data_IF_717981586267
#
_entry.id   IF_717981586267
#
_cell.length_a   1.000
_cell.length_b   1.000
_cell.length_c   1.000
_cell.angle_alpha   90.00
_cell.angle_beta   90.00
_cell.angle_gamma   90.00
#
_symmetry.space_group_name_H-M   'P 1'
#
loop_
_entity.id
_entity.type
_entity.pdbx_description
1 polymer ?
#
# COMPACT_ATOMS: atom_id res chain seq x y z
N UNK A 1 22.73 -18.55 17.26
CA UNK A 1 22.59 -19.15 18.88
C UNK A 1 21.07 -18.74 19.46
N UNK A 2 19.92 -18.22 19.12
CA UNK A 2 19.44 -17.76 20.59
C UNK A 2 18.14 -18.76 20.44
N UNK A 3 18.35 -19.84 19.43
CA UNK A 3 17.32 -21.17 19.49
C UNK A 3 17.68 -22.22 19.59
N UNK A 4 18.81 -22.26 19.93
CA UNK A 4 19.53 -23.96 19.98
C UNK A 4 19.82 -23.86 21.71
N UNK A 5 19.98 -23.09 22.39
CA UNK A 5 20.07 -23.15 24.09
C UNK A 5 18.83 -23.01 24.82
N UNK A 6 17.68 -22.52 24.34
CA UNK A 6 16.29 -22.58 24.64
C UNK A 6 16.15 -23.81 24.14
N UNK A 7 15.90 -24.55 22.89
CA UNK A 7 15.82 -25.87 22.66
C UNK A 7 16.48 -26.76 23.00
N UNK A 8 17.72 -26.70 23.40
CA UNK A 8 18.53 -27.88 24.08
C UNK A 8 18.36 -28.08 25.43
N UNK A 9 17.43 -26.99 26.55
CA UNK A 9 17.72 -27.03 27.68
C UNK A 9 16.00 -27.76 27.54
N UNK A 10 14.91 -26.92 26.75
CA UNK A 10 13.65 -27.86 26.60
C UNK A 10 13.67 -29.30 26.28
N UNK A 11 15.06 -30.04 25.42
CA UNK A 11 14.89 -31.34 25.27
C UNK A 11 15.14 -31.56 26.76
N UNK A 12 16.09 -31.50 27.23
CA UNK A 12 16.86 -31.88 28.69
C UNK A 12 15.65 -31.63 29.57
N UNK A 13 14.60 -31.13 29.58
CA UNK A 13 13.65 -31.13 30.26
C UNK A 13 12.54 -31.58 29.94
N UNK A 14 12.47 -32.03 28.84
CA UNK A 14 11.16 -33.13 28.32
C UNK A 14 11.33 -34.40 28.49
N UNK A 15 13.28 -34.57 28.42
CA UNK A 15 13.88 -36.12 28.85
C UNK A 15 13.71 -36.29 30.43
N UNK A 16 14.17 -34.98 30.99
CA UNK A 16 13.72 -35.55 32.25
C UNK A 16 12.01 -35.31 32.85
N UNK A 17 11.12 -34.54 32.50
CA UNK A 17 9.75 -34.89 32.53
C UNK A 17 9.36 -36.35 31.87
N UNK A 18 10.26 -36.73 31.33
CA UNK A 18 9.68 -38.39 30.55
C UNK A 18 10.10 -39.27 31.79
N UNK A 19 11.06 -39.14 32.90
CA UNK A 19 11.10 -39.66 34.13
C UNK A 19 10.24 -39.72 35.18
N UNK A 20 9.11 -38.60 35.11
CA UNK A 20 8.06 -38.62 35.94
C UNK A 20 6.44 -39.44 35.33
N UNK A 21 5.96 -40.09 36.30
CA UNK A 21 4.73 -41.02 36.14
C UNK A 21 3.91 -40.18 35.68
N UNK A 22 3.09 -40.19 34.40
CA UNK A 22 2.06 -39.72 34.12
C UNK A 22 1.02 -39.60 34.70
N UNK A 23 0.04 -38.32 35.23
CA UNK A 23 -0.25 -37.44 34.09
C UNK A 23 0.80 -36.12 35.06
N UNK A 24 2.05 -36.55 35.50
CA UNK A 24 2.29 -34.88 35.85
C UNK A 24 3.40 -34.43 35.35
N UNK A 25 3.98 -35.65 34.49
CA UNK A 25 5.38 -35.33 33.35
C UNK A 25 5.03 -34.63 32.37
N UNK A 26 3.36 -35.06 31.79
CA UNK A 26 2.55 -33.43 30.70
C UNK A 26 2.67 -32.50 30.87
N UNK A 27 1.89 -32.17 32.45
CA UNK A 27 1.73 -31.03 33.16
C UNK A 27 3.53 -30.43 33.19
N UNK A 28 4.50 -31.30 33.60
CA UNK A 28 5.28 -30.44 33.73
C UNK A 28 6.32 -30.25 32.07
N UNK A 29 5.93 -30.86 31.60
CA UNK A 29 6.25 -30.89 29.83
C UNK A 29 5.38 -29.16 29.22
N UNK A 30 4.70 -29.41 29.12
CA UNK A 30 3.44 -28.34 29.10
C UNK A 30 4.31 -27.02 29.12
N UNK A 31 4.33 -26.64 31.31
CA UNK A 31 4.36 -25.59 31.49
C UNK A 31 5.76 -25.55 31.37
N UNK A 32 6.92 -26.04 30.99
CA UNK A 32 8.15 -25.61 30.24
C UNK A 32 8.09 -25.15 29.13
N UNK A 33 7.20 -25.58 28.11
CA UNK A 33 7.17 -25.42 26.69
C UNK A 33 6.10 -23.79 26.99
N UNK A 34 5.94 -23.84 27.87
CA UNK A 34 5.10 -22.49 27.49
C UNK A 34 5.44 -21.30 28.15
N UNK A 35 6.34 -21.87 28.99
CA UNK A 35 7.93 -20.97 29.65
C UNK A 35 8.74 -20.29 28.93
N UNK A 36 9.33 -21.34 28.00
CA UNK A 36 10.31 -21.13 27.07
C UNK A 36 9.52 -20.37 25.92
N UNK A 37 8.73 -20.90 25.42
CA UNK A 37 7.80 -19.95 24.30
C UNK A 37 7.64 -18.61 24.30
N UNK A 38 7.86 -17.64 25.87
CA UNK A 38 7.71 -16.66 25.83
C UNK A 38 8.95 -15.57 25.42
N UNK A 39 10.15 -15.81 26.04
CA UNK A 39 11.00 -15.28 25.38
C UNK A 39 11.55 -15.72 24.09
N UNK A 40 11.32 -16.68 23.71
CA UNK A 40 12.28 -16.90 21.85
C UNK A 40 11.17 -16.12 21.12
N UNK A 41 9.14 -16.10 21.35
CA UNK A 41 8.72 -15.45 20.87
C UNK A 41 9.02 -13.81 20.96
N UNK A 42 9.67 -13.20 21.95
CA UNK A 42 10.07 -11.47 22.22
C UNK A 42 11.25 -11.40 21.40
N UNK A 43 12.37 -12.96 21.31
CA UNK A 43 13.73 -12.38 20.83
C UNK A 43 13.40 -12.66 19.00
N UNK A 44 12.41 -13.16 18.56
CA UNK A 44 12.95 -13.93 17.18
C UNK A 44 12.54 -12.27 16.30
N UNK A 45 11.61 -11.71 16.53
CA UNK A 45 11.26 -10.31 15.90
C UNK A 45 12.80 -9.23 15.50
N UNK A 46 13.21 -9.09 17.44
CA UNK A 46 14.06 -8.47 17.34
C UNK A 46 15.60 -9.05 16.44
N UNK A 47 15.75 -10.52 16.21
CA UNK A 47 16.49 -11.29 15.42
C UNK A 47 16.48 -10.94 13.97
N UNK A 48 15.44 -10.68 13.67
CA UNK A 48 15.37 -10.97 11.89
C UNK A 48 15.80 -9.22 11.72
N UNK A 49 15.41 -7.49 12.22
CA UNK A 49 15.58 -6.92 12.46
C UNK A 49 16.86 -6.79 11.79
N UNK A 50 18.27 -7.89 12.51
CA UNK A 50 19.65 -8.11 12.43
C UNK A 50 19.78 -8.56 10.71
N UNK A 51 19.10 -9.04 10.39
CA UNK A 51 19.35 -9.87 8.69
C UNK A 51 18.31 -8.89 7.81
N UNK A 52 17.32 -8.50 8.28
CA UNK A 52 16.52 -8.05 7.09
C UNK A 52 15.85 -6.46 7.80
N UNK A 53 16.18 -5.24 7.44
CA UNK A 53 15.67 -4.24 7.57
C UNK A 53 13.96 -2.98 7.25
N UNK A 54 13.48 -4.71 6.44
CA UNK A 54 12.11 -4.16 5.34
C UNK A 54 11.64 -4.36 7.19
N UNK A 55 10.27 -3.33 6.80
CA UNK A 55 9.40 -3.61 8.00
C UNK A 55 8.13 -4.17 7.79
N UNK A 56 7.78 -5.51 8.74
CA UNK A 56 6.90 -6.02 8.49
C UNK A 56 5.86 -5.16 8.52
N UNK A 57 4.52 -5.67 7.73
CA UNK A 57 3.34 -4.97 7.73
C UNK A 57 2.44 -5.56 9.09
N UNK A 58 1.32 -4.41 9.37
CA UNK A 58 0.77 -4.87 10.66
C UNK A 58 -0.21 -6.01 10.19
N UNK A 59 -0.52 -6.90 10.71
CA UNK A 59 -1.49 -7.83 10.64
C UNK A 59 -2.18 -8.08 11.87
N UNK A 60 -3.41 -8.51 11.59
CA UNK A 60 -4.77 -8.87 12.75
C UNK A 60 -4.39 -9.64 13.52
N UNK A 61 -3.33 -10.90 13.31
CA UNK A 61 -3.21 -12.13 13.60
C UNK A 61 -1.65 -12.16 14.14
N UNK A 62 -0.98 -11.04 14.29
CA UNK A 62 0.52 -11.33 14.46
C UNK A 62 1.28 -11.95 15.36
N UNK A 63 0.15 -11.64 17.00
CA UNK A 63 1.10 -12.26 17.89
C UNK A 63 0.66 -13.97 17.58
N UNK A 64 -0.55 -14.52 16.82
CA UNK A 64 -0.52 -15.69 16.60
C UNK A 64 0.55 -16.69 15.76
N UNK A 65 1.03 -15.09 15.03
CA UNK A 65 1.95 -16.18 13.76
C UNK A 65 3.09 -15.97 14.76
N UNK A 66 3.71 -14.98 15.79
CA UNK A 66 4.40 -14.93 16.19
C UNK A 66 4.86 -16.09 17.26
N UNK A 67 4.01 -17.10 17.93
CA UNK A 67 3.57 -17.89 18.59
C UNK A 67 4.08 -18.83 17.77
N UNK A 68 3.17 -19.14 16.99
CA UNK A 68 3.35 -20.24 15.72
C UNK A 68 4.79 -20.73 15.56
N UNK A 69 5.48 -19.74 14.93
CA UNK A 69 6.99 -19.55 14.78
C UNK A 69 7.60 -19.86 16.24
N UNK A 70 7.38 -19.49 17.29
CA UNK A 70 8.37 -19.79 18.44
C UNK A 70 8.24 -20.89 18.76
N UNK A 71 7.05 -21.96 18.63
CA UNK A 71 7.03 -23.29 18.54
C UNK A 71 7.79 -24.66 18.21
N UNK A 72 7.20 -23.79 16.63
CA UNK A 72 8.11 -24.29 15.48
C UNK A 72 9.59 -24.69 15.94
N UNK A 73 10.73 -23.02 16.50
CA UNK A 73 11.55 -23.49 16.76
C UNK A 73 12.29 -23.88 17.81
N UNK A 74 11.35 -23.52 18.13
CA UNK A 74 11.21 -24.65 20.02
C UNK A 74 11.32 -25.89 19.63
N UNK A 75 10.37 -26.69 19.11
CA UNK A 75 9.67 -28.57 18.92
C UNK A 75 10.29 -28.55 18.05
N UNK A 76 10.60 -27.87 16.25
CA UNK A 76 11.13 -28.86 15.21
C UNK A 76 12.32 -28.39 14.81
N UNK A 77 13.30 -27.17 15.03
CA UNK A 77 14.23 -26.53 14.97
C UNK A 77 15.37 -26.46 15.32
N UNK A 78 15.34 -27.04 16.46
CA UNK A 78 16.04 -26.82 17.61
C UNK A 78 17.68 -27.73 17.45
N UNK A 79 17.37 -28.90 16.92
CA UNK A 79 18.59 -30.21 17.01
C UNK A 79 19.15 -29.60 15.64
N UNK A 80 18.27 -29.14 14.55
CA UNK A 80 19.32 -28.37 13.54
C UNK A 80 19.65 -27.17 14.01
N UNK A 81 19.74 -26.29 14.85
CA UNK A 81 20.30 -25.30 15.45
C UNK A 81 21.60 -25.74 16.32
N UNK A 82 21.75 -27.26 16.49
CA UNK A 82 22.34 -27.76 17.45
C UNK A 82 23.68 -28.40 16.66
N UNK A 83 23.43 -28.58 16.10
CA UNK A 83 23.77 -29.82 14.99
C UNK A 83 24.54 -28.48 13.80
N UNK A 84 24.11 -27.42 13.32
CA UNK A 84 24.65 -26.24 13.18
C UNK A 84 25.73 -25.93 13.63
N UNK A 85 25.51 -25.04 15.31
CA UNK A 85 26.55 -24.77 16.45
C UNK A 85 27.89 -25.98 16.42
N UNK A 86 27.17 -27.56 16.19
CA UNK A 86 28.60 -28.57 16.45
C UNK A 86 29.42 -28.57 15.34
N UNK A 87 28.88 -28.69 14.23
CA UNK A 87 29.85 -28.46 13.27
C UNK A 87 30.42 -27.21 12.89
N UNK A 88 29.47 -26.07 13.05
CA UNK A 88 30.68 -24.83 12.33
C UNK A 88 31.27 -24.01 13.10
N UNK A 89 31.43 -24.33 14.89
CA UNK A 89 31.72 -24.11 15.58
C UNK A 89 32.72 -24.90 16.39
N UNK A 90 32.07 -25.78 16.95
CA UNK A 90 32.88 -26.95 17.94
C UNK A 90 33.53 -27.67 16.97
N UNK A 91 33.36 -27.82 15.93
CA UNK A 91 34.10 -28.96 14.69
C UNK A 91 35.49 -28.08 15.18
N UNK A 92 35.50 -26.90 14.17
CA UNK A 92 37.25 -26.06 13.75
C UNK A 92 37.73 -25.91 15.25
N UNK A 93 37.09 -25.85 16.09
CA UNK A 93 38.23 -25.50 17.53
C UNK A 93 38.45 -26.79 17.79
N UNK A 94 37.66 -27.68 18.39
CA UNK A 94 38.26 -29.24 18.42
C UNK A 94 39.40 -29.49 17.39
N UNK A 95 39.62 -29.18 16.20
CA UNK A 95 41.14 -29.53 15.24
C UNK A 95 41.77 -28.89 15.70
N UNK A 96 41.56 -26.90 15.73
CA UNK A 96 42.66 -26.19 16.25
C UNK A 96 43.05 -26.91 17.68
N UNK A 97 42.15 -27.25 18.62
CA UNK A 97 43.10 -27.74 19.68
C UNK A 97 43.62 -28.92 19.75
N UNK A 98 43.64 -29.33 18.34
CA UNK A 98 44.11 -31.45 18.82
C UNK A 98 45.73 -31.88 19.75
N UNK A 99 46.27 -30.21 19.26
CA UNK A 99 47.86 -30.70 20.12
C UNK A 99 47.04 -30.79 21.61
N UNK A 100 46.56 -30.07 22.11
CA UNK A 100 46.01 -29.83 23.59
C UNK A 100 45.58 -30.93 24.08
N UNK A 101 44.65 -31.56 23.03
CA UNK A 101 43.70 -32.27 23.32
C UNK A 101 44.03 -34.07 23.54
N UNK A 102 45.05 -34.18 22.22
CA UNK A 102 45.72 -35.39 21.79
C UNK A 102 47.27 -35.06 21.72
N UNK A 103 48.42 -35.31 23.51
CA UNK A 103 49.12 -34.81 23.24
C UNK A 103 50.00 -36.22 22.68
N UNK A 104 49.41 -37.51 22.32
CA UNK A 104 50.56 -38.59 21.87
C UNK A 104 50.20 -38.49 20.38
N UNK A 105 49.75 -37.64 19.77
CA UNK A 105 49.70 -37.70 18.06
C UNK A 105 51.79 -37.16 17.56
N UNK A 106 51.92 -37.97 16.79
CA UNK A 106 53.10 -36.91 16.31
C UNK A 106 52.94 -35.86 15.64
N UNK A 107 54.21 -34.30 16.21
CA UNK A 107 53.41 -33.42 16.67
C UNK A 107 53.14 -32.59 14.90
N UNK A 108 53.81 -32.96 13.53
CA UNK A 108 53.41 -32.74 12.65
C UNK A 108 52.01 -32.86 11.96
N UNK A 109 51.45 -34.12 12.84
CA UNK A 109 49.74 -34.35 12.43
C UNK A 109 49.40 -33.09 13.36
N UNK A 110 49.78 -33.09 14.48
CA UNK A 110 48.98 -32.44 15.00
C UNK A 110 48.39 -30.72 14.60
N UNK A 111 49.99 -30.63 14.09
CA UNK A 111 50.25 -28.66 13.22
C UNK A 111 49.26 -29.00 12.45
N UNK A 112 49.21 -30.08 11.54
CA UNK A 112 48.55 -30.47 10.32
C UNK A 112 46.94 -29.96 10.40
N UNK A 113 46.59 -30.66 11.38
CA UNK A 113 45.38 -30.89 12.16
C UNK A 113 44.52 -29.07 12.43
N UNK A 114 45.64 -28.80 13.70
CA UNK A 114 45.12 -27.45 13.48
C UNK A 114 44.92 -26.09 12.59
N UNK A 115 45.83 -26.38 11.58
CA UNK A 115 45.70 -25.79 10.37
C UNK A 115 44.63 -25.88 9.37
N UNK A 116 44.09 -27.32 9.24
CA UNK A 116 42.94 -27.80 8.91
C UNK A 116 42.02 -27.15 9.28
N UNK A 117 41.44 -27.29 11.07
CA UNK A 117 40.68 -26.14 11.37
C UNK A 117 40.70 -24.73 11.13
N UNK A 118 41.61 -24.28 11.45
CA UNK A 118 42.03 -22.78 11.19
C UNK A 118 41.40 -22.27 9.66
N UNK A 119 42.02 -23.09 8.27
CA UNK A 119 41.11 -23.16 7.39
C UNK A 119 39.01 -23.25 7.18
N UNK A 120 38.75 -23.87 8.19
CA UNK A 120 37.46 -24.33 8.15
C UNK A 120 36.61 -22.82 9.05
N UNK A 121 37.41 -22.14 9.44
CA UNK A 121 37.03 -21.05 9.87
C UNK A 121 35.95 -19.83 8.74
N UNK A 122 36.49 -19.79 7.89
CA UNK A 122 35.88 -18.94 7.03
C UNK A 122 34.39 -19.94 6.31
N UNK A 123 35.20 -21.10 6.11
CA UNK A 123 33.60 -21.80 5.70
C UNK A 123 32.57 -21.73 6.30
N UNK A 124 33.39 -21.96 8.02
CA UNK A 124 32.17 -21.73 9.35
C UNK A 124 31.58 -20.74 9.28
N UNK A 125 31.75 -19.54 9.12
CA UNK A 125 31.45 -18.32 8.75
C UNK A 125 30.52 -18.31 8.07
N UNK A 126 30.56 -18.57 6.73
CA UNK A 126 29.92 -18.53 5.56
C UNK A 126 28.46 -19.49 5.92
N UNK A 127 28.47 -20.59 6.71
CA UNK A 127 27.18 -21.39 6.84
C UNK A 127 26.71 -20.98 7.83
N UNK A 128 26.90 -20.44 8.60
CA UNK A 128 26.11 -19.60 9.80
C UNK A 128 25.52 -18.12 8.86
N UNK A 129 26.10 -17.97 8.42
CA UNK A 129 25.36 -16.31 7.82
C UNK A 129 24.03 -17.31 6.64
N UNK A 130 24.58 -18.25 5.63
CA UNK A 130 23.62 -18.90 4.74
C UNK A 130 22.24 -19.19 6.08
N UNK A 131 22.35 -20.01 7.24
CA UNK A 131 21.42 -20.58 7.83
C UNK A 131 21.09 -19.51 8.28
N UNK A 132 21.69 -18.45 8.73
CA UNK A 132 20.86 -17.18 9.44
C UNK A 132 19.80 -16.74 8.47
N UNK A 133 20.34 -16.44 7.34
CA UNK A 133 19.32 -15.69 5.97
C UNK A 133 18.16 -16.82 5.72
N UNK A 134 18.62 -18.07 5.42
CA UNK A 134 17.43 -19.08 5.67
C UNK A 134 16.30 -19.13 6.30
N UNK A 135 16.93 -19.07 7.76
CA UNK A 135 15.97 -18.83 8.94
C UNK A 135 15.29 -17.46 8.82
N UNK A 136 15.87 -16.32 8.69
CA UNK A 136 15.39 -15.20 8.00
C UNK A 136 14.46 -15.37 6.97
N UNK A 137 14.55 -15.32 5.89
CA UNK A 137 13.14 -15.93 5.10
C UNK A 137 12.27 -16.69 4.98
N UNK A 138 12.35 -17.70 5.95
CA UNK A 138 11.33 -19.10 6.51
C UNK A 138 10.67 -17.91 7.44
N UNK A 139 10.98 -17.40 8.21
CA UNK A 139 10.38 -16.68 9.16
C UNK A 139 9.51 -15.56 8.44
N UNK A 140 10.11 -14.89 7.64
CA UNK A 140 9.17 -14.04 6.70
C UNK A 140 8.07 -14.66 5.57
N UNK A 141 8.44 -16.07 5.40
CA UNK A 141 7.25 -16.58 4.51
C UNK A 141 5.95 -16.95 5.74
N UNK A 142 6.39 -17.32 6.92
CA UNK A 142 5.40 -17.55 7.91
C UNK A 142 4.56 -16.29 8.07
N UNK A 143 5.34 -14.90 8.43
CA UNK A 143 5.05 -14.17 9.03
C UNK A 143 3.92 -12.80 8.19
N UNK A 144 4.50 -12.63 6.86
CA UNK A 144 4.17 -11.88 5.86
C UNK A 144 2.76 -12.86 5.58
N UNK A 145 1.77 -12.18 5.51
CA UNK A 145 -0.01 -12.83 4.79
C UNK A 145 0.39 -12.70 3.67
N UNK A 146 0.01 -14.66 2.99
CA UNK A 146 -0.06 -14.82 1.86
C UNK A 146 -1.37 -15.09 1.48
N UNK A 147 -1.66 -14.72 0.52
CA UNK A 147 -2.95 -14.94 -0.66
C UNK A 147 -4.41 -14.50 0.03
N UNK A 148 -5.33 -14.87 0.76
CA UNK A 148 -6.83 -14.75 0.47
C UNK A 148 -7.23 -13.17 1.81
N UNK A 149 -5.83 -13.12 2.55
CA UNK A 149 -6.28 -11.98 3.82
C UNK A 149 -6.00 -10.45 3.07
N UNK A 150 -4.98 -10.39 2.17
CA UNK A 150 -4.27 -9.41 1.50
C UNK A 150 -5.85 -9.20 0.42
N UNK A 151 -6.52 -10.43 -0.34
CA UNK A 151 -7.77 -9.89 -1.04
C UNK A 151 -8.68 -9.45 -0.48
N UNK A 152 -9.14 -10.39 0.88
CA UNK A 152 -9.88 -9.96 1.99
C UNK A 152 -9.66 -8.63 2.12
N UNK A 153 -8.93 -8.33 2.98
CA UNK A 153 -8.64 -6.48 2.82
C UNK A 153 -8.71 -5.71 1.78
N UNK A 154 -8.27 -6.01 0.42
CA UNK A 154 -8.68 -5.33 -1.01
C UNK A 154 -9.81 -5.94 -1.04
N UNK A 155 -10.70 -6.74 -0.99
CA UNK A 155 -12.30 -6.84 -1.44
C UNK A 155 -13.16 -6.15 -0.15
N UNK A 156 -12.62 -5.85 0.99
CA UNK A 156 -13.08 -5.09 2.16
C UNK A 156 -13.24 -3.61 1.61
N UNK A 157 -12.51 -2.98 1.12
CA UNK A 157 -12.25 -1.63 0.57
C UNK A 157 -13.00 -1.91 -1.09
N UNK A 158 -13.17 -2.80 -1.58
CA UNK A 158 -14.04 -2.52 -2.97
C UNK A 158 -15.03 -2.49 -2.09
N UNK A 159 -15.73 -3.19 -1.46
CA UNK A 159 -17.09 -3.26 -1.07
C UNK A 159 -17.19 -2.00 -0.63
N UNK A 160 -16.54 -1.08 -0.14
CA UNK A 160 -16.79 0.24 0.31
C UNK A 160 -17.40 1.56 -0.70
N UNK A 161 -15.91 1.24 -1.83
CA UNK A 161 -16.13 1.63 -2.94
C UNK A 161 -16.78 1.62 -3.70
N UNK A 162 -17.46 0.37 -4.05
CA UNK A 162 -18.93 0.01 -4.62
C UNK A 162 -19.77 0.73 -3.96
N UNK A 163 -19.98 0.32 -2.32
CA UNK A 163 -21.50 1.33 -1.97
C UNK A 163 -21.14 2.64 -1.94
N UNK A 164 -19.94 2.86 -1.65
CA UNK A 164 -20.39 5.00 -1.72
C UNK A 164 -20.44 5.26 -3.33
N UNK A 165 -20.30 4.36 -4.73
CA UNK A 165 -20.76 4.70 -5.96
C UNK A 165 -22.33 4.41 -5.75
N UNK A 166 -22.66 3.57 -5.00
CA UNK A 166 -23.86 3.40 -5.38
C UNK A 166 -24.65 4.35 -4.70
N UNK A 167 -24.20 4.58 -3.32
CA UNK A 167 -24.99 5.71 -3.02
C UNK A 167 -25.02 7.28 -3.68
N UNK A 168 -23.67 7.79 -4.35
CA UNK A 168 -23.30 8.85 -5.33
C UNK A 168 -24.69 8.37 -6.23
N UNK A 169 -24.09 7.16 -7.28
CA UNK A 169 -25.23 7.42 -8.28
C UNK A 169 -26.66 6.97 -7.75
N UNK A 170 -27.39 6.77 -6.42
CA UNK A 170 -28.49 7.10 -5.77
C UNK A 170 -28.57 9.05 -5.85
N UNK A 171 -27.80 9.81 -4.82
CA UNK A 171 -27.94 10.96 -4.97
C UNK A 171 -28.05 11.91 -6.21
N UNK A 172 -27.49 11.47 -6.84
CA UNK A 172 -27.37 11.96 -8.62
C UNK A 172 -29.11 11.61 -9.53
N UNK A 173 -29.35 10.72 -9.15
CA UNK A 173 -30.68 10.30 -9.57
C UNK A 173 -31.96 11.13 -8.95
N UNK A 174 -31.94 10.74 -7.56
CA UNK A 174 -32.51 11.82 -6.45
C UNK A 174 -32.71 13.40 -6.89
N UNK A 175 -31.30 13.80 -7.44
CA UNK A 175 -30.92 15.24 -7.61
C UNK A 175 -31.83 15.22 -9.19
N UNK A 176 -31.05 14.24 -10.25
CA UNK A 176 -31.84 14.78 -11.63
C UNK A 176 -33.57 14.39 -11.80
N UNK A 177 -34.10 13.61 -11.20
CA UNK A 177 -35.52 13.02 -10.94
C UNK A 177 -35.88 14.34 -9.79
N UNK A 178 -35.41 13.89 -8.83
CA UNK A 178 -36.82 15.00 -7.79
C UNK A 178 -36.58 16.70 -8.14
N UNK A 179 -35.08 17.35 -8.03
CA UNK A 179 -34.93 18.55 -7.62
C UNK A 179 -35.25 19.04 -9.26
N UNK A 180 -34.52 19.06 -10.39
CA UNK A 180 -34.48 19.21 -11.84
C UNK A 180 -36.19 19.25 -12.16
N UNK A 181 -36.98 18.40 -12.26
CA UNK A 181 -38.40 18.06 -12.10
C UNK A 181 -39.15 19.82 -11.61
N UNK A 182 -38.96 19.79 -10.53
CA UNK A 182 -39.41 21.02 -9.40
C UNK A 182 -38.70 22.59 -9.96
N UNK A 183 -37.45 22.86 -10.35
CA UNK A 183 -36.92 23.78 -10.65
C UNK A 183 -37.85 24.19 -12.31
N UNK A 184 -37.97 23.00 -13.04
CA UNK A 184 -38.80 23.19 -14.11
C UNK A 184 -40.12 23.39 -14.32
N UNK A 185 -40.82 23.09 -13.25
CA UNK A 185 -42.00 23.41 -12.76
C UNK A 185 -41.87 25.03 -12.52
N UNK A 186 -41.22 25.02 -11.44
CA UNK A 186 -41.27 26.62 -11.15
C UNK A 186 -40.91 27.66 -11.57
N UNK A 187 -39.97 27.35 -12.79
CA UNK A 187 -39.88 28.51 -14.04
C UNK A 187 -41.21 28.46 -15.08
N UNK A 188 -41.37 27.58 -15.27
CA UNK A 188 -42.94 27.16 -16.31
C UNK A 188 -43.60 28.33 -15.43
N UNK A 189 -44.03 28.05 -14.08
CA UNK A 189 -45.18 28.86 -13.93
C UNK A 189 -45.04 30.44 -13.48
N UNK A 190 -43.36 30.62 -12.99
CA UNK A 190 -42.93 31.97 -12.90
C UNK A 190 -43.17 32.92 -14.76
N UNK A 191 -42.71 32.04 -15.20
CA UNK A 191 -42.76 32.47 -16.74
C UNK A 191 -44.66 32.92 -17.43
N UNK A 192 -45.43 32.01 -16.49
CA UNK A 192 -46.70 31.79 -16.67
C UNK A 192 -47.31 32.76 -16.44
N UNK A 193 -47.20 33.59 -14.82
CA UNK A 193 -47.32 34.75 -14.13
C UNK A 193 -46.99 35.72 -14.78
N UNK A 194 -45.54 35.93 -15.25
CA UNK A 194 -45.23 36.99 -16.31
C UNK A 194 -45.96 37.56 -17.05
N UNK A 195 -46.77 36.17 -18.38
CA UNK A 195 -47.60 36.58 -19.60
C UNK A 195 -49.01 37.65 -18.81
N UNK A 196 -49.45 37.29 -18.08
CA UNK A 196 -50.69 37.62 -17.68
C UNK A 196 -50.29 38.98 -16.72
N UNK A 197 -49.35 39.52 -16.40
CA UNK A 197 -48.58 40.75 -15.76
C UNK A 197 -48.22 41.87 -16.56
N UNK A 198 -48.68 43.29 -16.91
CA UNK A 198 -48.50 44.34 -17.57
C UNK A 198 -46.51 44.35 -17.53
N UNK A 199 -46.18 44.62 -18.45
CA UNK A 199 -44.34 44.50 -18.47
C UNK A 199 -43.61 45.24 -17.53
N UNK A 200 -44.32 46.98 -17.61
CA UNK A 200 -43.97 47.75 -16.25
C UNK A 200 -44.54 47.86 -14.82
N UNK A 201 -44.87 46.66 -14.23
CA UNK A 201 -45.53 46.58 -13.24
C UNK A 201 -44.41 46.09 -12.33
N UNK A 202 -44.24 46.89 -11.12
CA UNK A 202 -43.04 46.31 -10.15
C UNK A 202 -43.13 44.91 -9.98
N UNK A 203 -44.41 43.94 -9.63
CA UNK A 203 -44.69 42.85 -9.32
C UNK A 203 -44.07 42.35 -10.63
N UNK A 204 -44.07 42.58 -12.13
CA UNK A 204 -43.92 41.59 -13.26
C UNK A 204 -41.91 41.95 -13.29
N UNK A 205 -41.59 42.97 -12.91
CA UNK A 205 -40.00 42.77 -12.50
C UNK A 205 -39.59 42.11 -11.50
N UNK A 206 -40.48 41.69 -10.09
CA UNK A 206 -40.10 40.91 -9.38
C UNK A 206 -40.04 39.45 -9.88
N UNK A 207 -41.03 39.03 -10.75
CA UNK A 207 -41.40 37.70 -11.02
C UNK A 207 -40.20 37.41 -12.08
N UNK A 208 -40.06 38.18 -12.97
CA UNK A 208 -38.95 37.81 -13.87
C UNK A 208 -37.83 37.90 -13.07
N UNK A 209 -37.04 38.76 -12.49
CA UNK A 209 -35.82 38.15 -11.56
C UNK A 209 -36.31 36.95 -10.88
N UNK A 210 -37.14 36.64 -10.13
CA UNK A 210 -37.23 34.81 -9.71
C UNK A 210 -37.41 34.39 -10.64
N UNK A 211 -37.76 34.57 -11.55
CA UNK A 211 -37.86 33.61 -13.00
C UNK A 211 -36.27 33.12 -13.53
N UNK A 212 -35.75 34.28 -13.67
CA UNK A 212 -34.32 34.27 -14.14
C UNK A 212 -33.05 34.09 -13.12
N UNK A 213 -33.60 33.62 -11.93
CA UNK A 213 -33.22 33.16 -10.81
C UNK A 213 -32.98 31.57 -10.49
N UNK A 214 -34.57 31.17 -10.87
CA UNK A 214 -34.95 29.89 -11.03
C UNK A 214 -34.05 29.30 -12.14
N UNK A 215 -33.67 29.78 -13.68
CA UNK A 215 -32.82 29.06 -15.31
C UNK A 215 -31.63 29.11 -14.28
N UNK A 216 -31.21 29.67 -13.63
CA UNK A 216 -29.59 30.10 -13.34
C UNK A 216 -29.57 29.09 -12.26
N UNK A 217 -30.25 28.80 -11.45
CA UNK A 217 -30.35 27.67 -9.99
C UNK A 217 -30.60 26.46 -10.88
N UNK A 218 -31.17 26.09 -12.21
CA UNK A 218 -31.72 24.88 -13.08
C UNK A 218 -29.99 24.63 -14.10
N UNK A 219 -29.78 25.40 -14.32
CA UNK A 219 -28.08 25.54 -14.89
C UNK A 219 -26.64 24.88 -13.64
N UNK A 220 -27.13 25.76 -12.96
CA UNK A 220 -25.67 24.81 -11.68
C UNK A 220 -26.42 24.02 -11.02
N UNK A 221 -27.58 23.83 -11.13
CA UNK A 221 -28.08 21.91 -10.99
C UNK A 221 -27.12 21.07 -12.07
N UNK A 222 -27.38 21.25 -13.22
CA UNK A 222 -27.07 20.42 -14.04
C UNK A 222 -25.69 20.59 -14.14
N UNK A 223 -25.00 21.31 -13.92
CA UNK A 223 -23.68 21.47 -13.79
C UNK A 223 -22.62 20.42 -12.71
N UNK A 224 -23.29 20.55 -11.74
CA UNK A 224 -23.18 20.06 -10.56
C UNK A 224 -23.81 18.24 -10.43
N UNK A 225 -24.75 17.71 -11.15
CA UNK A 225 -25.28 16.34 -11.43
C UNK A 225 -24.66 15.58 -12.37
N UNK A 226 -24.39 16.67 -13.49
CA UNK A 226 -23.68 16.11 -14.24
C UNK A 226 -21.90 16.25 -14.45
N UNK A 227 -21.94 16.96 -13.50
CA UNK A 227 -20.31 17.05 -13.29
C UNK A 227 -19.39 17.29 -14.44
N UNK A 228 -20.02 18.68 -15.26
CA UNK A 228 -20.02 19.14 -16.50
C UNK A 228 -18.38 18.46 -17.63
N UNK A 229 -17.41 17.95 -16.86
CA UNK A 229 -16.24 17.70 -17.18
C UNK A 229 -16.59 15.74 -17.91
N UNK A 230 -17.25 15.23 -16.71
CA UNK A 230 -18.09 13.88 -17.40
C UNK A 230 -18.23 13.70 -18.48
N UNK A 231 -19.15 14.92 -19.20
CA UNK A 231 -19.86 14.74 -20.80
C UNK A 231 -18.97 15.09 -21.59
N UNK A 232 -17.89 16.13 -21.20
CA UNK A 232 -16.98 16.29 -22.21
C UNK A 232 -15.67 15.21 -22.37
N UNK A 233 -15.82 14.46 -21.02
CA UNK A 233 -14.56 13.04 -21.91
C UNK A 233 -15.62 12.09 -22.14
N UNK A 234 -16.62 12.02 -22.05
CA UNK A 234 -17.72 10.99 -22.31
C UNK A 234 -17.80 11.36 -24.35
N UNK A 235 -17.77 13.10 -24.74
CA UNK A 235 -18.31 13.52 -26.09
C UNK A 235 -17.08 13.70 -26.83
N UNK A 236 -15.86 14.57 -26.20
CA UNK A 236 -14.88 14.73 -26.28
C UNK A 236 -13.19 14.15 -26.37
N UNK A 237 -13.73 12.46 -25.21
CA UNK A 237 -12.45 12.07 -25.34
C UNK A 237 -11.32 13.03 -23.95
N UNK A 238 -10.67 12.46 -23.60
CA UNK A 238 -9.61 12.92 -22.51
C UNK A 238 -8.82 14.07 -22.66
N UNK A 239 -8.21 14.23 -23.94
CA UNK A 239 -7.42 15.76 -24.28
C UNK A 239 -8.36 16.57 -24.15
N UNK A 240 -9.80 16.71 -24.72
CA UNK A 240 -10.87 18.05 -24.40
C UNK A 240 -11.12 18.18 -23.09
N UNK A 241 -11.32 16.88 -22.43
CA UNK A 241 -11.81 17.10 -21.21
C UNK A 241 -10.44 17.64 -20.27
N UNK A 242 -9.75 17.27 -20.38
CA UNK A 242 -7.87 17.79 -19.89
C UNK A 242 -8.05 19.83 -19.69
N UNK A 243 -7.98 19.88 -21.46
CA UNK A 243 -7.89 21.32 -21.88
C UNK A 243 -9.00 21.97 -21.02
N UNK A 244 -10.30 21.50 -20.75
CA UNK A 244 -11.41 22.42 -20.35
C UNK A 244 -11.41 22.58 -18.67
N UNK A 245 -10.97 21.28 -17.88
CA UNK A 245 -10.34 21.16 -16.36
C UNK A 245 -9.23 22.56 -16.50
N UNK A 246 -8.42 22.39 -17.11
CA UNK A 246 -6.97 23.46 -17.12
C UNK A 246 -7.41 24.66 -17.09
N UNK A 247 -8.26 24.98 -17.98
CA UNK A 247 -8.71 26.41 -18.88
C UNK A 247 -9.63 27.24 -17.22
N UNK A 248 -9.81 26.19 -16.30
CA UNK A 248 -10.56 26.90 -15.49
C UNK A 248 -9.78 26.64 -14.07
N UNK A 249 -8.38 26.35 -14.15
CA UNK A 249 -7.21 26.38 -12.99
C UNK A 249 -7.06 28.04 -12.82
N UNK A 250 -7.27 28.38 -11.44
CA UNK A 250 -6.69 29.65 -10.90
C UNK A 250 -5.10 29.84 -11.38
N UNK A 251 -4.42 29.11 -11.31
CA UNK A 251 -2.93 28.61 -11.66
C UNK A 251 -3.17 28.72 -13.19
N UNK A 252 -2.38 29.28 -14.23
CA UNK A 252 -2.03 28.85 -15.64
C UNK A 252 -1.38 27.38 -15.52
N UNK A 253 -2.12 26.77 -16.40
CA UNK A 253 -1.56 25.27 -16.89
C UNK A 253 -1.44 24.91 -18.52
N UNK A 254 -0.48 24.80 -18.79
CA UNK A 254 -0.11 24.34 -20.07
C UNK A 254 -0.33 23.25 -20.16
N UNK A 255 -1.45 22.70 -21.62
CA UNK A 255 -1.71 21.76 -21.89
C UNK A 255 -1.35 21.04 -22.41
N UNK A 256 -0.63 19.73 -23.10
CA UNK A 256 -0.16 19.15 -24.03
C UNK A 256 -0.37 17.59 -24.25
N UNK A 257 -1.23 17.27 -24.93
CA UNK A 257 -2.03 15.65 -24.47
C UNK A 257 -2.12 15.23 -26.09
N UNK A 258 -1.73 14.58 -26.68
CA UNK A 258 -1.67 14.19 -27.70
C UNK A 258 -1.88 12.36 -27.69
N UNK A 259 -3.14 11.68 -27.86
CA UNK A 259 -3.35 10.55 -28.22
C UNK A 259 -4.10 10.20 -29.39
N UNK A 260 -3.74 8.73 -30.00
CA UNK A 260 -4.39 8.20 -31.07
C UNK A 260 -5.30 7.87 -31.07
N UNK A 261 -6.19 8.07 -30.68
CA UNK A 261 -7.68 8.12 -30.53
C UNK A 261 -8.29 8.12 -29.19
N UNK A 262 -9.65 7.44 -29.14
CA UNK A 262 -10.38 6.97 -28.17
C UNK A 262 -9.40 5.75 -27.19
N UNK A 263 -9.58 6.16 -25.85
CA UNK A 263 -9.34 4.62 -24.80
C UNK A 263 -10.59 4.02 -24.14
N UNK A 264 -9.92 2.95 -23.81
CA UNK A 264 -11.35 2.48 -22.88
C UNK A 264 -11.62 3.65 -21.69
N UNK A 265 -12.97 3.58 -21.62
CA UNK A 265 -13.68 4.24 -20.75
C UNK A 265 -13.26 4.50 -19.75
N UNK A 266 -13.10 2.88 -18.96
CA UNK A 266 -12.58 3.14 -17.53
C UNK A 266 -10.68 3.89 -17.26
N UNK A 267 -9.79 3.54 -18.34
CA UNK A 267 -8.68 3.96 -18.95
C UNK A 267 -8.64 5.58 -18.91
N UNK A 268 -10.03 6.35 -19.55
CA UNK A 268 -10.54 7.78 -19.98
C UNK A 268 -10.83 8.71 -18.29
N UNK A 269 -11.86 7.71 -17.51
CA UNK A 269 -11.66 8.43 -16.69
C UNK A 269 -10.75 8.06 -15.16
N UNK A 270 -10.14 7.38 -15.07
CA UNK A 270 -9.14 7.66 -14.67
C UNK A 270 -7.97 8.61 -14.38
N UNK A 271 -7.79 8.51 -15.75
CA UNK A 271 -6.41 9.97 -16.38
C UNK A 271 -7.43 10.94 -15.66
N UNK A 272 -8.44 11.63 -16.50
CA UNK A 272 -9.21 12.45 -16.05
C UNK A 272 -9.34 13.07 -14.53
N UNK A 273 -9.62 12.15 -13.88
CA UNK A 273 -9.88 12.25 -12.34
C UNK A 273 -8.51 12.41 -11.85
N UNK A 274 -7.15 11.81 -12.14
CA UNK A 274 -6.02 11.84 -11.54
C UNK A 274 -5.42 13.72 -11.73
N UNK A 275 -5.88 13.87 -12.79
CA UNK A 275 -5.19 15.05 -13.69
C UNK A 275 -6.29 16.15 -12.53
N UNK A 276 -7.48 16.25 -12.43
CA UNK A 276 -8.44 17.00 -11.59
C UNK A 276 -7.89 17.24 -10.04
N UNK A 277 -7.61 15.82 -9.81
CA UNK A 277 -7.02 16.20 -8.10
C UNK A 277 -5.65 16.30 -8.08
N UNK A 278 -4.90 16.54 -9.06
CA UNK A 278 -3.21 17.25 -9.18
C UNK A 278 -3.57 18.48 -9.83
N UNK A 279 -4.74 19.07 -10.39
CA UNK A 279 -4.53 20.54 -10.28
C UNK A 279 -5.36 20.72 -8.94
N UNK A 280 -6.02 20.51 -8.29
CA UNK A 280 -7.00 20.48 -7.10
C UNK A 280 -5.64 20.89 -6.54
N UNK A 281 -4.99 20.40 -6.09
CA UNK A 281 -3.93 20.38 -5.25
C UNK A 281 -2.61 21.55 -5.73
N UNK A 282 -2.22 21.77 -6.52
CA UNK A 282 -1.73 22.51 -7.17
C UNK A 282 -2.55 24.34 -7.14
N UNK A 283 -3.44 24.48 -7.17
CA UNK A 283 -4.34 25.63 -6.55
C UNK A 283 -4.67 25.29 -5.06
N UNK A 284 -4.50 24.30 -4.40
CA UNK A 284 -4.96 24.81 -3.09
C UNK A 284 -3.17 24.95 -2.04
N UNK A 285 -2.53 23.91 -2.56
CA UNK A 285 -1.17 23.43 -1.79
C UNK A 285 0.25 23.79 -2.27
N UNK A 286 0.22 23.99 -3.65
CA UNK A 286 1.69 23.87 -4.18
C UNK A 286 2.41 25.13 -4.37
N UNK A 287 0.98 26.78 -4.20
CA UNK A 287 1.97 28.00 -4.17
C UNK A 287 2.20 28.04 -5.62
N UNK A 288 1.90 27.40 -6.84
CA UNK A 288 2.30 27.74 -7.87
C UNK A 288 2.33 28.62 -8.98
N UNK A 289 3.04 29.41 -9.74
CA UNK A 289 2.67 30.48 -10.27
C UNK A 289 2.32 29.45 -11.85
N UNK A 290 2.97 28.42 -11.97
CA UNK A 290 2.50 27.69 -13.48
C UNK A 290 2.50 26.04 -13.32
N UNK A 291 1.56 25.52 -14.04
CA UNK A 291 1.14 24.30 -14.21
C UNK A 291 1.54 23.90 -15.60
N UNK A 292 1.63 22.45 -15.50
CA UNK A 292 1.85 21.38 -17.00
C UNK A 292 0.94 20.24 -16.80
N UNK A 293 0.13 19.87 -18.13
CA UNK A 293 -0.09 18.57 -18.44
C UNK A 293 0.36 18.10 -19.59
N UNK A 294 1.12 16.89 -19.15
CA UNK A 294 1.19 15.85 -20.74
C UNK A 294 0.49 14.46 -20.96
N UNK A 295 0.35 14.78 -21.74
CA UNK A 295 -0.57 12.93 -22.03
C UNK A 295 0.34 12.37 -23.19
N UNK A 296 0.43 11.12 -22.89
CA UNK A 296 0.91 10.23 -24.40
C UNK A 296 0.51 8.85 -24.52
N UNK A 297 0.24 8.26 -25.35
CA UNK A 297 0.24 6.90 -25.08
C UNK A 297 1.03 6.06 -26.16
N UNK A 298 1.66 5.47 -25.36
CA UNK A 298 3.11 4.63 -26.22
C UNK A 298 3.04 2.93 -25.66
N UNK A 299 2.88 2.22 -26.75
CA UNK A 299 3.14 0.73 -26.55
C UNK A 299 2.29 0.12 -25.79
N UNK A 300 0.60 1.19 -26.22
CA UNK A 300 -0.27 0.53 -25.21
C UNK A 300 -0.67 0.89 -23.77
N UNK A 301 0.22 1.44 -23.55
CA UNK A 301 0.24 2.48 -21.84
C UNK A 301 -0.19 4.20 -22.06
N UNK A 302 -1.26 4.16 -21.39
CA UNK A 302 -1.13 5.70 -21.26
C UNK A 302 -0.09 6.55 -20.09
N UNK A 303 0.49 7.72 -20.59
CA UNK A 303 1.16 8.05 -19.32
C UNK A 303 0.56 9.49 -19.81
N UNK A 304 0.46 9.61 -18.67
CA UNK A 304 -0.20 11.19 -18.02
C UNK A 304 0.94 12.14 -16.69
N UNK A 305 1.22 13.13 -17.47
CA UNK A 305 2.08 13.89 -16.76
C UNK A 305 1.84 14.96 -15.75
N UNK A 306 1.52 15.76 -14.52
CA UNK A 306 1.17 16.72 -13.90
C UNK A 306 2.11 17.31 -13.38
N UNK A 307 2.47 18.73 -13.69
CA UNK A 307 4.21 18.94 -13.03
C UNK A 307 3.28 20.39 -12.53
N UNK A 308 3.75 21.14 -11.70
CA UNK A 308 4.02 22.27 -11.39
C UNK A 308 5.20 22.94 -10.62
N UNK A 309 5.44 24.51 -10.91
CA UNK A 309 6.99 24.67 -10.07
C UNK A 309 6.36 25.53 -8.79
N UNK A 310 5.87 24.57 -8.17
CA UNK A 310 5.27 25.15 -6.33
C UNK A 310 6.28 24.86 -5.64
N UNK A 311 6.37 24.81 -4.33
CA UNK A 311 6.91 24.52 -3.07
C UNK A 311 7.32 23.55 -2.30
N UNK A 312 6.45 22.23 -3.60
CA UNK A 312 6.51 20.84 -3.12
C UNK A 312 5.67 20.29 -1.49
N UNK A 313 6.59 19.26 -1.05
CA UNK A 313 6.72 18.52 0.26
C UNK A 313 5.10 17.90 0.44
N UNK A 314 4.47 17.21 -0.73
CA UNK A 314 3.33 16.38 -0.81
C UNK A 314 4.25 15.15 -0.07
N UNK A 315 3.27 14.58 0.56
CA UNK A 315 3.47 13.61 1.65
C UNK A 315 2.41 12.36 1.15
N UNK A 316 2.92 11.22 0.51
CA UNK A 316 2.35 10.33 0.40
C UNK A 316 1.07 9.42 1.59
N UNK A 317 2.11 9.62 2.59
CA UNK A 317 1.47 8.75 3.73
C UNK A 317 0.73 9.59 4.34
N UNK A 318 0.57 11.13 4.41
CA UNK A 318 -0.27 11.96 5.07
C UNK A 318 -1.60 12.26 4.51
N UNK A 319 -1.80 11.81 2.96
CA UNK A 319 -2.82 12.71 2.22
C UNK A 319 -4.10 11.66 2.03
N UNK A 320 -4.95 11.81 2.50
CA UNK A 320 -6.82 11.22 2.01
C UNK A 320 -6.25 10.58 0.50
N UNK A 321 -6.00 12.21 -0.30
CA UNK A 321 -6.15 12.22 -1.85
C UNK A 321 -5.61 11.08 -2.47
N UNK A 322 -4.11 11.48 -2.02
CA UNK A 322 -2.85 10.26 -2.94
C UNK A 322 -3.05 9.04 -2.32
N UNK A 323 -3.83 8.11 -1.31
CA UNK A 323 -4.43 7.19 -1.33
C UNK A 323 -6.08 6.46 -1.90
N UNK A 324 -6.57 7.68 -2.34
CA UNK A 324 -7.83 7.60 -3.23
C UNK A 324 -7.32 7.52 -4.58
N UNK A 325 -6.42 8.09 -4.94
CA UNK A 325 -5.52 8.17 -6.55
C UNK A 325 -5.13 6.72 -6.80
N UNK A 326 -4.31 6.00 -5.60
CA UNK A 326 -3.69 5.02 -5.88
C UNK A 326 -4.54 3.96 -5.67
N UNK A 327 -6.23 3.78 -5.25
CA UNK A 327 -6.93 2.79 -4.79
C UNK A 327 -7.50 2.75 -6.57
N UNK A 328 -8.07 3.92 -7.18
CA UNK A 328 -8.51 4.05 -8.50
C UNK A 328 -8.03 3.53 -9.78
N UNK A 329 -6.51 4.00 -9.38
CA UNK A 329 -5.77 2.97 -10.46
C UNK A 329 -5.25 1.76 -9.89
N UNK A 330 -5.58 1.22 -9.38
CA UNK A 330 -5.61 -0.33 -8.82
C UNK A 330 -6.28 -1.10 -9.68
N UNK A 331 -7.53 -0.78 -10.19
CA UNK A 331 -8.39 -1.16 -10.64
C UNK A 331 -8.23 -1.21 -12.35
N UNK A 332 -7.67 -0.62 -12.68
CA UNK A 332 -7.24 -0.56 -14.33
C UNK A 332 -5.58 -1.05 -14.40
N UNK A 333 -5.02 -1.42 -13.16
CA UNK A 333 -3.87 -1.93 -12.95
C UNK A 333 -2.80 -0.91 -13.39
N UNK A 334 -2.79 0.44 -13.27
CA UNK A 334 -2.29 1.81 -13.04
C UNK A 334 -1.55 1.60 -12.32
N UNK A 335 -0.33 2.47 -12.10
CA UNK A 335 0.87 2.98 -11.52
C UNK A 335 0.75 4.72 -11.50
N UNK A 336 0.56 4.96 -10.15
CA UNK A 336 1.16 6.04 -9.74
C UNK A 336 2.81 6.57 -9.05
N UNK A 337 3.16 7.34 -9.82
CA UNK A 337 4.32 7.86 -9.29
C UNK A 337 4.19 9.98 -9.01
N UNK A 338 4.60 9.93 -7.67
CA UNK A 338 4.81 11.41 -7.07
C UNK A 338 6.17 11.81 -6.32
N UNK A 339 6.44 12.68 -7.11
CA UNK A 339 7.88 13.49 -7.03
C UNK A 339 8.13 14.76 -6.61
N UNK A 340 7.94 15.22 -5.05
CA UNK A 340 7.11 16.50 -4.32
C UNK A 340 8.64 16.49 -3.15
N UNK A 341 9.39 16.82 -3.80
CA UNK A 341 10.91 17.55 -2.66
C UNK A 341 10.36 18.82 -2.21
N UNK A 342 10.65 18.75 -0.83
CA UNK A 342 10.22 20.17 0.09
C UNK A 342 11.23 21.50 -0.87
N UNK A 343 10.46 22.00 -0.97
CA UNK A 343 11.01 23.50 -1.50
C UNK A 343 11.19 23.01 -3.06
N UNK A 344 10.95 22.19 -3.85
CA UNK A 344 10.91 21.81 -5.03
C UNK A 344 9.68 21.76 -5.94
N UNK A 345 9.79 21.58 -7.37
CA UNK A 345 8.47 21.61 -7.69
C UNK A 345 7.53 19.78 -7.73
N UNK A 346 6.42 19.74 -8.08
CA UNK A 346 5.67 18.57 -7.73
C UNK A 346 5.28 18.06 -8.55
N UNK A 347 6.13 16.70 -8.88
CA UNK A 347 4.84 15.85 -10.77
C UNK A 347 4.41 14.76 -10.22
N UNK A 348 3.16 14.37 -10.42
CA UNK A 348 2.20 13.48 -10.66
C UNK A 348 2.54 12.87 -11.81
N UNK A 349 2.93 11.65 -11.51
CA UNK A 349 2.97 10.69 -13.28
C UNK A 349 2.37 9.27 -13.01
N UNK A 350 1.66 9.25 -13.87
CA UNK A 350 0.52 8.18 -13.75
C UNK A 350 0.79 7.07 -14.97
N UNK A 351 1.17 5.71 -15.17
CA UNK A 351 0.96 4.88 -16.10
C UNK A 351 -0.40 4.00 -16.09
N UNK A 352 -1.01 3.75 -16.96
CA UNK A 352 -2.40 3.24 -17.31
C UNK A 352 -2.44 2.04 -18.28
N UNK A 353 -2.28 0.76 -18.64
CA UNK A 353 -2.68 -0.02 -19.69
C UNK A 353 -3.69 0.25 -20.26
N UNK A 354 -3.95 0.18 -21.76
CA UNK A 354 -4.26 0.70 -22.60
C UNK A 354 -4.81 0.25 -23.48
N UNK A 355 -3.72 -0.99 -23.90
CA UNK A 355 -3.94 -1.93 -25.12
C UNK A 355 -4.84 -4.01 -24.54
#
# INVERSE_FOLDING_TARGET
>A
MGGAVPGAAFALAAVAAAFIEPPRGFLVGAAVVAVAVLPVAWFEPRRLRLVDDVPLPEARDRRGRELGLAVLTLLAMWWIDLLMVLFTVVGPVLLILTPAVQPDVMPAVGVAVSVAGVLLLPVAAYTVTAWAGARGAMARAVLVPQGPELNEVRRSRARLVDAFEMERRRIERDLHDGAQQRLVSLSMALGLARLDLPEDSPTGRLIGQAHDEAKQALAELRELIRGVHSQVLTDRGLAAAVRDVAGRSPVPVDVDVELPGRLPTAVEVTAYYVVTEALTNLAKHARATRGSVTGRAERGTLVVEVRDDGVGGADPAQGTGLTGLADRLAVVEGRLSVSSPAGGPTLVRVEIPCA
#
